data_IF_092281727202
#
_entry.id   IF_092281727202
#
_cell.length_a   1.000
_cell.length_b   1.000
_cell.length_c   1.000
_cell.angle_alpha   90.00
_cell.angle_beta   90.00
_cell.angle_gamma   90.00
#
_symmetry.space_group_name_H-M   'P 1'
#
loop_
_entity.id
_entity.type
_entity.pdbx_description
1 polymer ?
#
# COMPACT_ATOMS: atom_id res chain seq x y z
N UNK A 1 -24.82 -53.55 -24.03
CA UNK A 1 -25.10 -52.26 -23.51
C UNK A 1 -24.38 -52.24 -22.45
N UNK A 2 -23.34 -52.57 -21.72
CA UNK A 2 -22.43 -52.64 -20.55
C UNK A 2 -21.50 -52.14 -20.60
N UNK A 3 -20.96 -51.37 -21.76
CA UNK A 3 -19.43 -50.65 -22.04
C UNK A 3 -19.50 -49.07 -21.67
N UNK A 4 -20.84 -48.95 -22.35
CA UNK A 4 -21.26 -47.34 -22.25
C UNK A 4 -20.84 -46.38 -20.88
N UNK A 5 -21.33 -47.47 -19.81
CA UNK A 5 -21.78 -46.94 -18.88
C UNK A 5 -20.56 -46.94 -17.70
N UNK A 6 -19.55 -47.92 -18.01
CA UNK A 6 -17.95 -48.04 -17.37
C UNK A 6 -17.39 -46.42 -18.37
N UNK A 7 -17.16 -46.08 -19.37
CA UNK A 7 -16.54 -45.33 -19.74
C UNK A 7 -17.20 -43.83 -19.21
N UNK A 8 -18.50 -43.32 -18.88
CA UNK A 8 -18.98 -42.61 -18.03
C UNK A 8 -18.40 -42.30 -16.76
N UNK A 9 -18.61 -43.14 -16.25
CA UNK A 9 -17.77 -43.53 -15.00
C UNK A 9 -16.62 -43.09 -15.03
N UNK A 10 -15.04 -43.60 -15.16
CA UNK A 10 -14.27 -43.67 -15.60
C UNK A 10 -13.97 -41.66 -15.66
N UNK A 11 -14.91 -41.20 -16.67
CA UNK A 11 -14.39 -39.73 -17.23
C UNK A 11 -15.66 -38.96 -16.04
N UNK A 12 -16.05 -39.20 -15.29
CA UNK A 12 -16.71 -38.51 -14.45
C UNK A 12 -15.54 -38.63 -13.25
N UNK A 13 -15.40 -39.33 -12.99
CA UNK A 13 -14.38 -39.14 -11.72
C UNK A 13 -12.83 -39.04 -11.71
N UNK A 14 -12.75 -38.85 -13.56
CA UNK A 14 -11.27 -38.11 -14.00
C UNK A 14 -11.48 -36.70 -13.45
N UNK A 15 -13.03 -36.35 -13.99
CA UNK A 15 -13.29 -34.60 -13.93
C UNK A 15 -13.29 -33.95 -12.54
N UNK A 16 -13.80 -35.15 -11.16
CA UNK A 16 -14.37 -34.83 -10.06
C UNK A 16 -12.49 -34.99 -9.42
N UNK A 17 -11.93 -35.78 -9.89
CA UNK A 17 -10.02 -35.76 -9.22
C UNK A 17 -9.66 -34.65 -9.61
N UNK A 18 -10.05 -34.33 -10.95
CA UNK A 18 -9.27 -32.81 -11.66
C UNK A 18 -9.55 -31.69 -10.83
N UNK A 19 -11.14 -31.41 -10.55
CA UNK A 19 -11.27 -30.67 -9.79
C UNK A 19 -10.96 -30.82 -8.50
N UNK A 20 -11.05 -31.50 -7.52
CA UNK A 20 -10.23 -31.56 -6.19
C UNK A 20 -8.82 -31.18 -6.16
N UNK A 21 -8.08 -31.71 -7.12
CA UNK A 21 -6.80 -31.73 -7.23
C UNK A 21 -6.44 -30.03 -7.77
N UNK A 22 -7.23 -29.10 -8.24
CA UNK A 22 -7.09 -27.75 -8.74
C UNK A 22 -7.96 -26.87 -7.27
N UNK A 23 -8.30 -27.29 -6.36
CA UNK A 23 -8.94 -26.85 -5.11
C UNK A 23 -8.07 -26.91 -4.26
N UNK A 24 -7.02 -28.46 -4.18
CA UNK A 24 -5.90 -28.12 -3.57
C UNK A 24 -4.92 -27.45 -3.93
N UNK A 25 -4.66 -27.15 -5.00
CA UNK A 25 -3.58 -26.32 -5.55
C UNK A 25 -3.68 -24.98 -5.30
N UNK A 26 -4.79 -24.95 -5.35
CA UNK A 26 -5.02 -23.30 -5.18
C UNK A 26 -4.93 -22.46 -3.87
N UNK A 27 -5.43 -23.76 -2.83
CA UNK A 27 -4.82 -22.89 -1.58
C UNK A 27 -4.23 -23.20 -1.34
N UNK A 28 -3.09 -24.11 -1.71
CA UNK A 28 -1.70 -23.63 -1.54
C UNK A 28 -1.00 -22.68 -1.72
N UNK A 29 -1.15 -22.33 -2.81
CA UNK A 29 -1.02 -21.45 -3.32
C UNK A 29 -1.38 -19.80 -2.72
N UNK A 30 -2.57 -19.94 -2.27
CA UNK A 30 -3.26 -18.52 -1.56
C UNK A 30 -2.85 -18.44 -0.38
N UNK A 31 -2.10 -19.50 0.88
CA UNK A 31 -2.04 -19.86 1.98
C UNK A 31 -0.67 -18.86 2.06
N UNK A 32 0.44 -19.66 0.48
CA UNK A 32 1.77 -19.64 0.51
C UNK A 32 1.81 -17.73 0.62
N UNK A 33 0.89 -17.07 -0.09
CA UNK A 33 0.55 -16.09 -0.62
C UNK A 33 0.47 -15.51 0.58
N UNK A 34 -0.59 -15.48 1.42
CA UNK A 34 -0.61 -15.17 2.74
C UNK A 34 0.44 -14.83 3.71
N UNK A 35 1.41 -16.46 3.89
CA UNK A 35 2.47 -15.97 4.45
C UNK A 35 3.70 -15.31 4.33
N UNK A 36 4.02 -15.08 3.00
CA UNK A 36 4.83 -14.04 2.70
C UNK A 36 4.38 -12.60 2.94
N UNK A 37 3.52 -12.39 2.53
CA UNK A 37 2.30 -10.81 2.88
C UNK A 37 2.55 -10.57 4.55
N UNK A 38 2.26 -11.82 5.50
CA UNK A 38 2.57 -11.80 7.32
C UNK A 38 3.99 -11.18 7.18
N UNK A 39 4.93 -11.87 6.64
CA UNK A 39 6.35 -12.20 6.90
C UNK A 39 6.78 -10.96 6.32
N UNK A 40 6.58 -10.12 5.46
CA UNK A 40 6.65 -8.58 4.55
C UNK A 40 5.93 -7.60 5.45
N UNK A 41 4.91 -7.86 6.03
CA UNK A 41 4.17 -6.96 7.12
C UNK A 41 5.12 -6.80 8.73
N UNK A 42 5.47 -7.51 9.02
CA UNK A 42 6.31 -7.87 10.07
C UNK A 42 7.51 -6.94 10.35
N UNK A 43 8.13 -6.27 8.94
CA UNK A 43 9.17 -5.32 8.80
C UNK A 43 8.80 -4.06 9.41
N UNK A 44 7.64 -4.04 9.36
CA UNK A 44 6.96 -2.51 9.75
C UNK A 44 6.04 -2.56 11.02
N UNK A 45 6.47 -3.95 11.88
CA UNK A 45 6.38 -3.46 13.42
C UNK A 45 6.96 -3.23 14.12
N UNK A 46 6.59 -3.24 15.62
CA UNK A 46 7.65 -3.06 16.51
C UNK A 46 8.14 -1.64 16.67
N UNK A 47 7.79 -0.57 15.81
CA UNK A 47 8.75 0.81 15.87
C UNK A 47 7.51 2.11 16.86
N UNK A 48 6.88 1.22 17.19
CA UNK A 48 5.98 2.40 18.41
C UNK A 48 5.49 3.58 17.66
N UNK A 49 6.23 4.38 17.59
CA UNK A 49 5.91 5.56 16.77
C UNK A 49 6.97 6.10 15.93
N UNK A 50 7.10 6.90 14.97
CA UNK A 50 7.64 7.52 14.08
C UNK A 50 7.83 9.13 13.68
N UNK A 51 8.48 9.84 13.31
CA UNK A 51 8.39 10.98 12.41
C UNK A 51 9.72 10.53 11.08
N UNK A 52 9.14 11.53 10.31
CA UNK A 52 10.05 12.23 9.43
C UNK A 52 10.04 13.29 8.30
N UNK A 53 11.04 13.92 7.91
CA UNK A 53 10.52 14.98 6.98
C UNK A 53 10.88 14.38 5.47
N UNK A 54 9.64 15.02 4.86
CA UNK A 54 8.97 14.52 3.35
C UNK A 54 9.51 15.34 2.24
N UNK A 55 9.47 14.94 1.27
CA UNK A 55 10.11 15.63 0.37
C UNK A 55 9.03 15.12 -1.01
N UNK A 56 8.24 15.49 -1.68
CA UNK A 56 7.46 15.09 -2.40
C UNK A 56 7.21 16.00 -3.71
N UNK A 57 8.37 15.28 -5.02
CA UNK A 57 8.69 15.74 -6.40
C UNK A 57 7.41 15.07 -7.41
N UNK A 58 6.56 16.59 -7.94
CA UNK A 58 5.43 15.72 -8.73
C UNK A 58 5.97 16.43 -10.12
N UNK A 59 6.13 15.46 -10.84
CA UNK A 59 6.78 15.59 -12.22
C UNK A 59 5.80 14.89 -13.78
N UNK A 60 5.58 16.33 -14.16
CA UNK A 60 4.90 16.05 -14.96
C UNK A 60 5.73 15.07 -16.99
N UNK A 61 4.85 14.90 -17.61
CA UNK A 61 5.03 14.20 -18.46
C UNK A 61 6.37 15.07 -19.76
N UNK A 62 6.31 16.13 -19.46
CA UNK A 62 7.58 17.21 -19.86
C UNK A 62 8.55 16.72 -19.04
N UNK A 63 8.72 16.32 -17.95
CA UNK A 63 9.72 16.40 -16.77
C UNK A 63 9.98 17.70 -15.77
N UNK A 64 8.70 18.54 -16.59
CA UNK A 64 8.74 19.79 -15.29
C UNK A 64 8.81 19.54 -13.60
N UNK A 65 9.25 20.00 -12.73
CA UNK A 65 8.94 19.41 -11.28
C UNK A 65 8.48 20.46 -10.99
N UNK A 66 7.21 20.19 -9.67
CA UNK A 66 7.12 20.79 -8.32
C UNK A 66 7.14 20.29 -7.17
N UNK A 67 8.23 20.91 -6.25
CA UNK A 67 8.59 20.00 -5.44
C UNK A 67 7.61 20.59 -3.95
N UNK A 68 7.38 19.85 -2.95
CA UNK A 68 6.74 20.08 -1.77
C UNK A 68 7.53 19.23 -0.59
N UNK A 69 7.30 20.33 0.77
CA UNK A 69 7.75 19.29 1.50
C UNK A 69 6.76 19.43 2.69
N UNK A 70 7.04 17.95 3.18
CA UNK A 70 6.09 17.94 4.67
C UNK A 70 6.59 17.66 5.94
N UNK A 71 5.74 17.67 6.90
CA UNK A 71 6.32 16.35 7.96
C UNK A 71 5.35 15.79 8.12
N UNK A 72 5.99 13.67 8.64
CA UNK A 72 4.88 12.91 8.73
C UNK A 72 5.47 12.56 9.79
N UNK A 73 3.75 11.82 10.30
CA UNK A 73 4.05 11.44 11.32
C UNK A 73 3.53 9.72 11.40
N UNK A 74 3.89 9.02 12.19
CA UNK A 74 3.07 7.78 12.42
C UNK A 74 3.08 7.35 13.75
N UNK A 75 1.69 6.17 14.03
CA UNK A 75 1.55 5.79 15.15
C UNK A 75 1.36 4.56 15.20
N UNK A 76 1.95 3.60 15.96
CA UNK A 76 1.20 1.85 15.89
C UNK A 76 0.46 1.56 16.89
N UNK A 77 -0.70 0.95 16.03
CA UNK A 77 -1.68 0.27 16.97
C UNK A 77 -1.66 -0.89 16.68
N UNK A 78 -1.37 -1.89 17.57
CA UNK A 78 -1.23 -3.51 17.38
C UNK A 78 -2.56 -3.85 17.39
N UNK A 79 -3.88 -3.22 17.58
CA UNK A 79 -5.00 -3.76 17.93
C UNK A 79 -6.10 -3.78 16.85
N UNK A 80 -5.59 -2.87 16.02
CA UNK A 80 -6.29 -2.41 14.59
C UNK A 80 -5.18 -2.31 14.03
N UNK A 81 -5.48 -1.09 12.72
CA UNK A 81 -4.40 -0.55 12.05
C UNK A 81 -4.17 0.50 12.18
N UNK A 82 -2.62 1.48 11.98
CA UNK A 82 -2.06 2.38 11.86
C UNK A 82 -2.35 3.54 11.55
N UNK A 83 -1.76 5.00 12.81
CA UNK A 83 -2.74 6.41 12.38
C UNK A 83 -1.52 7.02 11.60
N UNK A 84 -1.86 7.59 11.06
CA UNK A 84 -0.67 8.39 10.15
C UNK A 84 -1.20 9.89 10.12
N UNK A 85 -0.47 11.38 10.21
CA UNK A 85 -0.83 12.30 10.17
C UNK A 85 0.92 13.12 8.65
N UNK A 86 0.46 13.54 7.46
CA UNK A 86 1.11 14.23 6.86
C UNK A 86 0.70 15.71 6.80
N UNK A 87 1.71 16.78 6.84
CA UNK A 87 1.37 17.89 7.10
C UNK A 87 2.00 18.63 6.01
N UNK A 88 1.29 19.69 5.13
CA UNK A 88 2.43 20.21 4.10
C UNK A 88 3.32 21.59 4.89
N UNK A 89 4.55 21.66 4.33
CA UNK A 89 5.21 23.04 4.85
C UNK A 89 5.40 23.63 3.54
N UNK A 90 5.48 23.18 2.69
CA UNK A 90 5.79 24.18 1.71
C UNK A 90 5.65 23.46 0.38
N UNK A 91 5.35 24.23 -0.81
CA UNK A 91 4.90 25.85 -0.91
C UNK A 91 3.89 26.40 -0.62
N UNK A 92 3.42 27.60 -0.83
CA UNK A 92 2.30 28.40 -0.06
C UNK A 92 1.00 28.17 -0.27
N UNK A 93 0.73 27.54 -1.11
CA UNK A 93 -0.19 27.02 -1.88
C UNK A 93 -0.67 25.98 -1.30
N UNK A 94 0.31 25.17 -0.71
CA UNK A 94 -0.49 23.87 -0.05
C UNK A 94 -0.07 24.16 1.47
N UNK A 95 0.69 25.00 2.14
CA UNK A 95 0.96 25.25 3.28
C UNK A 95 0.05 24.70 4.49
N UNK A 96 0.25 23.80 5.27
CA UNK A 96 -0.68 23.53 6.37
C UNK A 96 -1.82 22.50 5.86
N UNK A 97 -1.37 22.46 5.15
CA UNK A 97 -3.33 21.11 4.08
C UNK A 97 -2.23 20.21 5.15
N UNK A 98 -3.04 19.37 5.37
CA UNK A 98 -2.98 18.04 6.35
C UNK A 98 -3.60 16.74 6.06
N UNK A 99 -3.28 15.67 5.78
CA UNK A 99 -4.42 14.54 6.06
C UNK A 99 -3.58 13.64 7.29
N UNK A 100 -4.61 13.44 8.23
CA UNK A 100 -4.62 12.25 8.83
C UNK A 100 -5.87 10.73 8.31
N UNK A 101 -4.95 9.83 8.60
CA UNK A 101 -5.60 8.64 7.89
C UNK A 101 -5.32 7.19 9.48
N UNK A 102 -6.20 7.08 9.73
CA UNK A 102 -6.42 5.87 10.58
C UNK A 102 -6.84 4.70 9.81
N UNK A 103 -5.79 3.90 9.06
CA UNK A 103 -5.70 2.40 9.11
C UNK A 103 -6.86 1.52 9.78
N UNK A 104 -7.25 0.07 8.95
CA UNK A 104 -8.06 -0.34 10.27
C UNK A 104 -8.03 -1.95 9.30
N UNK A 105 -7.97 -2.87 10.07
CA UNK A 105 -7.35 -4.32 9.87
C UNK A 105 -9.14 -4.95 8.79
N UNK A 106 -10.28 -4.55 9.70
CA UNK A 106 -11.67 -4.96 9.27
C UNK A 106 -12.77 -4.22 8.31
N UNK A 107 -12.46 -2.81 9.29
CA UNK A 107 -13.30 -1.97 8.70
C UNK A 107 -12.42 -0.40 7.44
N UNK A 108 -13.49 -0.14 6.76
CA UNK A 108 -12.79 0.86 5.87
C UNK A 108 -12.13 1.64 6.32
N UNK A 109 -10.97 1.95 6.00
CA UNK A 109 -9.70 3.33 6.31
C UNK A 109 -10.36 4.56 6.73
N UNK A 110 -10.65 5.34 8.08
CA UNK A 110 -10.71 6.99 7.85
C UNK A 110 -9.97 7.94 7.57
N UNK A 111 -10.11 8.65 6.63
CA UNK A 111 -9.19 9.96 6.21
C UNK A 111 -9.91 11.46 6.50
N UNK A 112 -9.50 11.90 7.34
CA UNK A 112 -9.33 13.26 6.98
C UNK A 112 -8.65 14.58 6.55
N UNK A 113 -8.92 15.29 5.50
CA UNK A 113 -7.90 16.74 5.06
C UNK A 113 -8.62 17.45 5.58
N UNK A 114 -7.35 18.11 6.41
CA UNK A 114 -7.48 19.47 6.88
C UNK A 114 -7.46 20.78 5.60
N UNK A 115 -7.93 21.76 5.15
CA UNK A 115 -7.81 22.80 4.61
C UNK A 115 -7.55 24.14 5.00
N UNK A 116 -6.77 24.72 5.07
CA UNK A 116 -6.08 25.80 6.22
C UNK A 116 -7.25 27.17 5.21
N UNK A 117 -6.85 27.09 3.88
CA UNK A 117 -7.64 28.72 3.47
C UNK A 117 -9.46 28.33 3.73
N UNK A 118 -9.91 26.93 4.22
CA UNK A 118 -11.28 27.05 4.19
C UNK A 118 -11.27 26.95 5.70
N UNK A 119 -10.44 26.55 6.58
CA UNK A 119 -10.74 26.54 8.27
C UNK A 119 -10.98 25.10 8.45
N UNK A 120 -11.57 24.32 7.61
CA UNK A 120 -12.56 22.97 7.46
C UNK A 120 -11.43 21.95 7.65
N UNK A 121 -11.58 20.92 8.36
CA UNK A 121 -11.87 19.41 8.42
C UNK A 121 -13.02 18.40 7.29
N UNK A 122 -12.28 17.99 6.38
CA UNK A 122 -13.37 17.46 5.35
C UNK A 122 -13.09 15.75 5.59
N UNK A 123 -13.91 14.93 5.94
CA UNK A 123 -13.41 13.41 5.59
C UNK A 123 -13.38 12.89 4.39
N UNK A 124 -12.77 12.36 3.65
CA UNK A 124 -12.73 11.83 2.80
C UNK A 124 -13.75 10.19 2.43
N UNK A 125 -14.66 10.23 1.89
CA UNK A 125 -15.94 9.40 1.89
C UNK A 125 -14.67 8.23 1.09
N UNK A 126 -15.53 7.11 1.48
CA UNK A 126 -14.89 5.50 1.14
C UNK A 126 -14.79 5.63 -0.77
N UNK A 127 -15.32 5.83 -1.12
CA UNK A 127 -16.04 6.01 -3.06
C UNK A 127 -15.00 6.92 -3.29
N UNK A 128 -13.94 7.84 -2.49
CA UNK A 128 -12.94 8.91 -3.15
C UNK A 128 -11.96 8.47 -3.05
N UNK A 129 -11.75 7.50 -2.40
CA UNK A 129 -9.87 7.35 -1.66
C UNK A 129 -9.20 6.81 -2.90
N UNK A 130 -9.82 6.72 -3.84
CA UNK A 130 -9.24 6.03 -5.30
C UNK A 130 -8.58 7.34 -6.23
N UNK A 131 -9.13 8.57 -5.64
CA UNK A 131 -8.45 9.87 -6.24
C UNK A 131 -7.31 9.94 -5.97
N UNK A 132 -7.15 10.90 -6.82
CA UNK A 132 -5.38 11.99 -6.65
C UNK A 132 -5.09 12.69 -5.79
N UNK A 133 -3.69 12.20 -4.59
CA UNK A 133 -3.93 12.93 -3.07
C UNK A 133 -2.94 14.31 -3.54
N UNK A 134 -3.81 15.25 -4.09
CA UNK A 134 -3.08 16.69 -4.15
C UNK A 134 -2.67 16.93 -5.66
N UNK A 135 -2.76 16.20 -6.18
CA UNK A 135 -2.18 16.26 -7.69
C UNK A 135 -1.27 15.45 -8.21
N UNK A 136 -0.33 14.59 -6.70
CA UNK A 136 0.36 13.54 -7.12
C UNK A 136 -0.09 12.28 -7.69
N UNK A 137 0.76 11.79 -8.60
CA UNK A 137 0.58 10.18 -8.91
C UNK A 137 -0.06 9.09 -8.02
N UNK A 138 -0.22 9.47 -6.10
CA UNK A 138 -0.73 8.93 -5.29
C UNK A 138 -1.74 8.86 -5.34
N UNK A 139 -2.99 8.08 -4.85
CA UNK A 139 -4.07 8.11 -4.50
C UNK A 139 -4.59 8.31 -2.89
N UNK A 140 -5.05 8.78 -2.93
CA UNK A 140 -5.99 8.97 -1.02
C UNK A 140 -5.73 7.24 -0.32
N UNK A 141 -6.13 6.34 -0.95
CA UNK A 141 -5.90 4.88 -0.26
C UNK A 141 -4.03 4.63 -0.27
N UNK A 142 -3.52 5.36 -1.06
CA UNK A 142 -1.97 4.89 -1.15
C UNK A 142 -1.52 5.86 -0.03
N UNK A 143 -2.14 6.63 0.86
CA UNK A 143 -1.75 7.23 2.00
C UNK A 143 -2.08 6.67 3.42
N UNK A 144 -2.97 5.23 3.20
CA UNK A 144 -3.36 4.47 4.62
C UNK A 144 -2.41 3.21 4.77
N UNK A 145 -1.88 3.04 5.63
CA UNK A 145 -1.19 1.44 5.75
C UNK A 145 -2.11 0.64 5.08
N UNK A 146 -1.16 -0.62 4.77
CA UNK A 146 -2.01 -1.37 3.90
C UNK A 146 -2.23 -2.90 4.95
N UNK A 147 -3.27 -3.04 5.48
CA UNK A 147 -3.25 -3.90 7.06
C UNK A 147 -3.15 -5.41 5.37
N UNK A 148 -2.94 -6.24 6.17
CA UNK A 148 -3.16 -7.88 5.43
C UNK A 148 -4.07 -8.47 5.31
N UNK A 149 -5.05 -7.89 6.30
CA UNK A 149 -6.40 -8.26 6.07
C UNK A 149 -7.14 -7.71 5.62
N UNK A 150 -6.64 -7.14 4.69
CA UNK A 150 -7.82 -5.98 3.79
C UNK A 150 -7.73 -6.79 2.15
N UNK A 151 -6.87 -7.49 1.91
CA UNK A 151 -6.58 -8.27 0.99
C UNK A 151 -6.69 -10.01 1.06
N UNK A 152 -6.98 -10.56 -0.15
CA UNK A 152 -6.84 -11.93 -1.17
C UNK A 152 -5.63 -11.61 -1.57
N UNK A 153 -4.75 -12.85 -1.15
CA UNK A 153 -3.52 -13.03 -1.37
C UNK A 153 -2.96 -14.27 -2.64
N UNK A 154 -2.64 -14.46 -3.41
CA UNK A 154 -1.74 -15.87 -4.33
C UNK A 154 -0.58 -15.76 -4.47
N UNK A 155 0.26 -16.29 -4.23
CA UNK A 155 1.66 -16.71 -4.30
C UNK A 155 1.55 -17.23 -5.83
N UNK A 156 2.54 -16.42 -7.05
CA UNK A 156 2.29 -16.68 -8.51
C UNK A 156 3.90 -17.64 -8.94
N UNK A 157 4.78 -17.17 -8.64
CA UNK A 157 6.36 -17.06 -8.99
C UNK A 157 7.44 -16.64 -8.24
N UNK A 158 8.39 -17.24 -8.41
CA UNK A 158 10.07 -16.67 -8.29
C UNK A 158 10.55 -15.48 -9.61
N UNK A 159 11.27 -14.74 -9.15
CA UNK A 159 11.41 -13.67 -10.42
C UNK A 159 12.52 -13.17 -9.83
N UNK A 160 13.92 -12.76 -10.51
CA UNK A 160 15.00 -11.90 -10.61
C UNK A 160 14.39 -10.56 -10.80
N UNK A 161 15.00 -9.84 -9.30
CA UNK A 161 14.39 -8.17 -9.60
C UNK A 161 15.40 -7.30 -9.21
N UNK A 162 16.33 -6.53 -10.05
CA UNK A 162 17.59 -5.73 -9.74
C UNK A 162 18.57 -6.83 -9.02
N UNK A 163 18.81 -8.00 -9.11
CA UNK A 163 19.56 -8.77 -9.11
C UNK A 163 19.38 -9.56 -7.66
N UNK A 164 17.93 -9.07 -6.92
CA UNK A 164 17.63 -10.14 -5.75
C UNK A 164 16.40 -11.44 -6.34
N UNK A 165 16.72 -12.03 -5.85
CA UNK A 165 15.47 -12.92 -5.80
C UNK A 165 14.46 -12.58 -5.34
N UNK A 166 13.22 -12.40 -5.95
CA UNK A 166 11.61 -11.54 -5.14
C UNK A 166 10.74 -12.82 -5.23
N UNK A 167 9.67 -13.03 -4.84
CA UNK A 167 8.20 -13.84 -4.67
C UNK A 167 7.49 -12.63 -5.48
N UNK A 168 6.74 -13.31 -6.10
CA UNK A 168 5.82 -12.15 -6.79
C UNK A 168 4.30 -12.90 -6.27
N UNK A 169 3.95 -11.84 -5.67
CA UNK A 169 2.42 -12.16 -4.97
C UNK A 169 1.81 -11.59 -5.48
N UNK A 170 0.25 -12.04 -5.91
CA UNK A 170 -0.79 -11.02 -6.09
C UNK A 170 -1.89 -10.66 -5.49
N UNK A 171 -2.23 -9.69 -4.60
CA UNK A 171 -3.07 -9.20 -3.89
C UNK A 171 -4.28 -8.89 -4.36
N UNK A 172 -5.61 -8.68 -4.24
CA UNK A 172 -6.98 -8.16 -4.33
C UNK A 172 -7.34 -7.51 -3.28
N UNK A 173 -7.57 -6.16 -3.45
CA UNK A 173 -8.65 -5.78 -1.97
C UNK A 173 -9.80 -5.62 -2.26
N UNK A 174 -10.00 -6.33 -0.46
CA UNK A 174 -11.46 -6.43 0.06
C UNK A 174 -12.28 -5.34 -0.20
N UNK A 175 -11.88 -4.35 -0.44
CA UNK A 175 -12.51 -3.11 -0.03
C UNK A 175 -13.10 -3.06 -1.74
N UNK A 176 -14.31 -2.27 -1.72
CA UNK A 176 -15.13 -2.50 -3.54
C UNK A 176 -14.70 -1.07 -3.99
N UNK A 177 -14.34 -0.36 -3.18
CA UNK A 177 -13.96 1.03 -3.29
C UNK A 177 -12.96 1.42 -3.73
N UNK A 178 -11.80 0.54 -3.57
CA UNK A 178 -10.41 0.62 -4.14
C UNK A 178 -10.54 0.94 -5.64
N UNK A 179 -9.35 1.85 -5.68
CA UNK A 179 -9.20 2.27 -7.67
C UNK A 179 -8.52 1.08 -7.81
N UNK A 180 -8.52 -0.01 -7.27
CA UNK A 180 -7.63 -1.24 -7.81
C UNK A 180 -8.31 -2.47 -7.42
N UNK A 181 -8.09 -3.07 -9.04
CA UNK A 181 -8.74 -4.56 -8.93
C UNK A 181 -7.53 -5.78 -8.39
N UNK A 182 -6.36 -5.30 -9.10
CA UNK A 182 -5.68 -5.89 -8.10
C UNK A 182 -4.20 -5.32 -8.37
N UNK A 183 -3.00 -5.79 -7.16
CA UNK A 183 -1.76 -5.50 -7.30
C UNK A 183 -0.65 -6.90 -7.79
N UNK A 184 0.22 -6.61 -8.18
CA UNK A 184 1.45 -7.48 -7.74
C UNK A 184 2.33 -6.96 -7.17
N UNK A 185 3.17 -7.58 -6.12
CA UNK A 185 3.90 -7.02 -5.47
C UNK A 185 5.26 -8.18 -5.49
N UNK A 186 6.72 -7.55 -5.78
CA UNK A 186 7.71 -8.01 -5.43
C UNK A 186 8.11 -7.82 -4.44
N UNK A 187 8.78 -8.88 -3.58
CA UNK A 187 9.25 -9.15 -2.21
C UNK A 187 9.94 -9.61 -1.99
N UNK A 188 11.34 -9.34 -1.89
CA UNK A 188 12.36 -9.76 -1.67
C UNK A 188 12.26 -10.92 -0.77
N UNK A 189 13.53 -12.04 -1.34
CA UNK A 189 13.53 -13.13 -0.42
C UNK A 189 14.03 -13.63 0.60
N UNK A 190 14.87 -12.64 0.72
CA UNK A 190 16.07 -12.62 2.08
C UNK A 190 15.28 -11.73 3.39
N UNK A 191 15.16 -10.26 2.88
CA UNK A 191 14.67 -9.34 4.49
C UNK A 191 12.82 -9.54 3.99
N UNK A 192 12.26 -10.14 3.17
CA UNK A 192 10.56 -9.51 2.67
C UNK A 192 10.37 -8.51 2.35
N UNK A 193 10.90 -7.56 2.05
CA UNK A 193 11.48 -5.88 1.68
C UNK A 193 10.45 -5.87 0.38
N UNK A 194 9.54 -5.17 0.32
CA UNK A 194 8.64 -4.84 -1.06
C UNK A 194 9.33 -3.94 -1.68
N UNK A 195 10.00 -4.63 -3.40
CA UNK A 195 11.12 -3.95 -4.12
C UNK A 195 9.68 -3.02 -5.41
N UNK A 196 8.71 -3.65 -5.23
CA UNK A 196 8.09 -2.77 -6.82
C UNK A 196 6.41 -3.41 -6.40
N UNK A 197 5.78 -2.79 -7.23
CA UNK A 197 4.29 -2.97 -7.05
C UNK A 197 3.80 -2.90 -8.49
N UNK A 198 2.83 -3.41 -9.09
CA UNK A 198 2.28 -2.97 -10.21
C UNK A 198 0.69 -2.70 -9.66
N UNK A 199 -0.19 -1.65 -10.27
CA UNK A 199 -1.54 -1.67 -9.53
C UNK A 199 -2.00 -1.38 -10.62
N UNK A 200 -3.04 -2.20 -11.40
CA UNK A 200 -4.24 -2.52 -12.11
C UNK A 200 -5.23 -1.83 -11.74
N UNK A 201 -5.97 -1.18 -12.67
CA UNK A 201 -6.81 -0.32 -12.89
C UNK A 201 -8.59 -1.10 -12.79
N UNK A 202 -9.55 -0.85 -12.82
CA UNK A 202 -10.53 -0.85 -12.66
C UNK A 202 -10.87 -1.76 -14.05
N UNK A 203 -10.38 -1.60 -15.06
CA UNK A 203 -10.57 -1.63 -16.04
C UNK A 203 -9.31 -3.07 -16.00
N UNK A 204 -8.32 -3.68 -15.04
CA UNK A 204 -7.49 -3.99 -15.05
C UNK A 204 -6.32 -4.02 -16.55
N UNK A 205 -6.27 -2.56 -16.63
CA UNK A 205 -4.95 -2.11 -17.22
C UNK A 205 -3.88 -1.95 -16.20
N UNK A 206 -2.93 -1.68 -16.58
CA UNK A 206 -1.62 -1.47 -15.90
C UNK A 206 -1.99 0.09 -15.20
N UNK A 207 -1.94 0.56 -14.19
CA UNK A 207 -2.15 1.87 -14.26
C UNK A 207 -1.03 2.47 -13.84
N UNK A 208 -0.04 1.67 -12.83
CA UNK A 208 0.73 2.58 -12.19
C UNK A 208 2.29 1.49 -11.66
N UNK A 209 3.14 1.79 -11.62
CA UNK A 209 4.00 1.14 -11.05
C UNK A 209 4.86 2.12 -9.59
N UNK A 210 4.67 1.45 -8.59
CA UNK A 210 5.50 1.59 -7.47
C UNK A 210 6.74 1.15 -7.28
N UNK A 211 7.87 1.69 -6.97
CA UNK A 211 9.01 1.75 -6.94
C UNK A 211 9.68 1.78 -5.26
N UNK A 212 10.14 1.00 -4.61
CA UNK A 212 10.28 0.90 -2.95
C UNK A 212 12.02 0.75 -3.55
N UNK A 213 13.03 1.92 -3.02
CA UNK A 213 14.81 2.07 -3.02
C UNK A 213 15.12 2.63 -1.62
N UNK A 214 16.34 2.83 -1.80
CA UNK A 214 17.36 3.19 -0.34
C UNK A 214 16.44 3.01 0.96
N UNK A 215 16.59 1.39 1.05
CA UNK A 215 15.72 0.92 2.39
C UNK A 215 17.15 0.84 3.12
N UNK A 216 16.14 1.65 4.27
CA UNK A 216 17.55 1.90 5.97
C UNK A 216 16.84 1.27 6.83
N UNK A 217 17.72 0.53 7.58
CA UNK A 217 17.28 0.06 9.04
C UNK A 217 17.62 0.99 10.33
N UNK A 218 16.40 0.91 11.43
CA UNK A 218 16.52 1.78 12.06
C UNK A 218 16.46 0.54 13.18
N UNK A 219 16.88 0.87 14.53
CA UNK A 219 17.24 0.41 15.20
C UNK A 219 17.42 -1.38 15.24
N UNK A 220 17.98 -1.40 14.63
CA UNK A 220 18.21 -3.29 14.20
C UNK A 220 16.78 -3.79 13.59
N UNK A 221 15.80 -3.46 13.69
CA UNK A 221 14.57 -4.10 13.31
C UNK A 221 13.74 -3.44 12.38
N UNK A 222 13.10 -1.72 12.09
CA UNK A 222 12.06 -1.41 11.50
C UNK A 222 12.87 -1.32 10.12
N UNK A 223 12.70 -1.27 9.15
CA UNK A 223 13.28 -1.02 7.64
C UNK A 223 12.08 -0.03 6.60
N UNK A 224 12.89 0.95 6.73
CA UNK A 224 12.11 2.28 5.85
C UNK A 224 12.61 2.30 4.47
N UNK A 225 12.41 2.59 3.49
CA UNK A 225 12.63 2.71 2.11
C UNK A 225 12.73 4.30 2.35
N UNK A 226 13.70 5.35 1.94
CA UNK A 226 13.99 6.30 2.12
C UNK A 226 14.00 7.04 0.19
N UNK A 227 13.10 6.34 -0.69
CA UNK A 227 12.65 6.53 -1.78
C UNK A 227 11.69 5.62 -1.95
N UNK A 228 10.12 6.33 -2.41
CA UNK A 228 9.02 5.25 -2.73
C UNK A 228 8.57 6.03 -4.71
N UNK A 229 8.72 5.83 -5.64
CA UNK A 229 8.30 6.62 -6.79
C UNK A 229 7.42 5.45 -7.67
N UNK A 230 6.05 6.86 -7.79
CA UNK A 230 4.93 6.17 -8.62
C UNK A 230 5.06 6.96 -9.70
N UNK A 231 5.13 5.79 -10.83
CA UNK A 231 5.19 5.94 -12.01
C UNK A 231 4.07 5.78 -12.92
N UNK A 232 2.73 6.51 -13.41
CA UNK A 232 1.53 6.22 -13.76
C UNK A 232 2.24 6.12 -15.58
N UNK A 233 1.11 5.15 -15.82
CA UNK A 233 1.60 4.45 -17.39
C UNK A 233 0.26 5.31 -18.61
N UNK A 234 -0.57 5.61 -17.92
CA UNK A 234 -1.17 6.06 -18.62
C UNK A 234 -1.73 7.49 -18.94
N UNK A 235 -0.87 8.10 -17.80
CA UNK A 235 -0.36 9.63 -18.26
C UNK A 235 0.28 10.24 -18.38
N UNK A 236 1.69 8.98 -18.44
CA UNK A 236 2.94 9.68 -18.47
C UNK A 236 4.12 10.34 -17.30
N UNK A 237 3.14 10.52 -16.04
CA UNK A 237 3.30 11.45 -14.65
C UNK A 237 4.10 10.38 -13.55
N UNK A 238 4.73 11.01 -13.23
CA UNK A 238 5.48 10.74 -11.62
C UNK A 238 5.30 11.70 -10.70
N UNK A 239 5.47 10.45 -8.97
CA UNK A 239 5.31 11.71 -7.92
C UNK A 239 6.91 10.72 -7.35
N UNK A 240 7.65 11.09 -6.67
CA UNK A 240 8.78 10.53 -6.24
C UNK A 240 8.45 11.22 -4.60
N UNK A 241 8.31 9.87 -4.05
CA UNK A 241 8.84 10.48 -2.22
C UNK A 241 9.40 10.30 -1.41
N UNK A 242 10.37 11.26 -0.77
CA UNK A 242 12.08 11.24 -0.23
C UNK A 242 11.87 11.10 1.36
N UNK A 243 12.34 10.23 1.92
CA UNK A 243 11.92 10.51 3.52
C UNK A 243 13.54 10.82 4.11
N UNK A 244 13.47 11.83 5.02
CA UNK A 244 14.75 12.30 5.76
C UNK A 244 14.37 12.08 7.25
N UNK A 245 15.54 12.41 7.67
CA UNK A 245 15.59 12.62 9.49
C UNK A 245 14.22 11.66 10.45
N UNK A 246 14.50 10.31 9.93
CA UNK A 246 13.97 9.03 10.39
C UNK A 246 13.85 9.40 12.05
N UNK A 247 12.82 9.04 12.63
CA UNK A 247 13.47 9.19 14.16
C UNK A 247 11.81 8.14 14.44
N UNK A 248 12.16 7.41 15.55
CA UNK A 248 11.67 6.38 16.02
C UNK A 248 11.42 6.68 17.82
N UNK A 249 10.41 6.70 18.09
CA UNK A 249 10.00 6.39 19.78
C UNK A 249 9.89 8.35 20.22
N UNK A 250 9.34 8.56 19.47
CA UNK A 250 9.31 10.25 19.60
C UNK A 250 7.86 10.25 20.84
N UNK A 251 7.34 9.56 21.33
CA UNK A 251 6.46 9.94 22.40
C UNK A 251 4.85 10.06 21.78
N UNK A 252 4.79 9.71 20.46
CA UNK A 252 3.49 10.33 20.23
C UNK A 252 2.23 9.25 21.13
N UNK A 253 1.20 10.02 20.81
CA UNK A 253 0.11 9.26 21.45
C UNK A 253 -1.02 9.63 20.58
N UNK A 254 -2.03 8.85 20.54
CA UNK A 254 -3.48 9.37 19.99
C UNK A 254 -3.98 10.73 20.00
N UNK A 255 -3.49 11.48 21.25
CA UNK A 255 -4.13 12.95 20.58
C UNK A 255 -3.13 13.71 19.51
N UNK A 256 -2.09 13.00 19.28
CA UNK A 256 -1.13 13.71 18.47
C UNK A 256 -1.58 13.53 17.06
N UNK A 257 -3.00 12.14 16.80
CA UNK A 257 -3.58 12.13 15.85
C UNK A 257 -5.00 11.96 16.16
N UNK A 258 -5.21 13.45 16.29
CA UNK A 258 -7.16 13.77 16.00
C UNK A 258 -7.11 14.82 15.20
N UNK A 259 -8.63 14.92 15.12
CA UNK A 259 -8.93 15.82 14.03
C UNK A 259 -8.89 17.26 14.47
N UNK A 260 -8.25 17.48 15.91
CA UNK A 260 -8.55 18.71 16.50
C UNK A 260 -6.57 19.17 16.07
N UNK A 261 -5.42 18.17 16.07
CA UNK A 261 -4.18 18.26 15.88
C UNK A 261 -4.33 18.84 14.97
N UNK A 262 -5.07 18.30 13.71
CA UNK A 262 -4.77 18.59 12.39
C UNK A 262 -5.21 20.11 12.10
N UNK A 263 -5.90 20.72 12.97
CA UNK A 263 -6.45 22.20 13.07
C UNK A 263 -5.22 22.60 13.80
N UNK A 264 -4.03 22.77 14.11
CA UNK A 264 -3.32 23.09 15.20
C UNK A 264 -1.85 23.18 14.30
N UNK A 265 -1.84 21.59 13.28
CA UNK A 265 -0.80 21.60 12.50
C UNK A 265 -0.37 23.36 11.78
N UNK A 266 0.23 24.31 12.39
CA UNK A 266 0.53 24.93 10.93
C UNK A 266 1.73 25.47 11.43
#
# INVERSE_FOLDING_TARGET
>A
MKGLSHLKNKQFTALVMAMILASITGNLFANKGLEIAILSDKNNDDFIDSSSSMTMNLINKRGEVVTRKLRFKRLEVPTDGDKSIAIFESPRDVKGVAILSYAHKVKADDQWLYLPALKRVKRIASKNKSGPFLGSEFSFEDFSFQEVEKYDYVYLKEEIYQEKPCYVVERKPLDPYSGYTKQLVWIDKENYLVQKIHHFDRKSFHLKTQLFKDYRKYEGFFWQPHEIEMINHQNGKRSILLFDDVKLKNGFTDRDFSQNSLKRSR
#
